data_IF_515933545448
#
_entry.id   IF_515933545448
#
_cell.length_a   1.000
_cell.length_b   1.000
_cell.length_c   1.000
_cell.angle_alpha   90.00
_cell.angle_beta   90.00
_cell.angle_gamma   90.00
#
_symmetry.space_group_name_H-M   'P 1'
#
loop_
_entity.id
_entity.type
_entity.pdbx_description
1 polymer ?
#
# COMPACT_ATOMS: atom_id res chain seq x y z
N UNK A 1 28.39 7.73 -0.18
CA UNK A 1 28.74 6.15 -1.01
C UNK A 1 28.49 5.97 -2.11
N UNK A 2 29.75 6.12 -2.82
CA UNK A 2 29.84 6.29 -4.14
C UNK A 2 29.44 5.11 -4.21
N UNK A 3 28.35 5.22 -5.41
CA UNK A 3 27.40 4.50 -6.24
C UNK A 3 27.97 3.96 -7.79
N UNK A 4 29.15 4.49 -7.87
CA UNK A 4 29.39 3.87 -9.34
C UNK A 4 30.86 2.48 -9.16
N UNK A 5 31.30 2.63 -7.53
CA UNK A 5 31.56 1.49 -7.00
C UNK A 5 31.01 0.23 -7.22
N UNK A 6 31.49 -1.21 -7.00
CA UNK A 6 30.76 -2.26 -6.95
C UNK A 6 30.28 -3.44 -8.54
N UNK A 7 29.90 -4.50 -8.18
CA UNK A 7 29.72 -5.51 -9.16
C UNK A 7 28.39 -4.52 -10.00
N UNK A 8 28.36 -5.55 -11.22
CA UNK A 8 26.89 -5.48 -11.75
C UNK A 8 26.22 -5.98 -11.02
N UNK A 9 26.08 -6.85 -10.43
CA UNK A 9 25.15 -7.59 -9.70
C UNK A 9 24.50 -6.78 -8.42
N UNK A 10 25.15 -6.32 -8.05
CA UNK A 10 25.28 -5.10 -7.00
C UNK A 10 24.68 -4.07 -7.41
N UNK A 11 24.50 -3.33 -7.94
CA UNK A 11 24.47 -2.26 -8.69
C UNK A 11 22.40 -2.59 -9.32
N UNK A 12 22.63 -3.31 -10.00
CA UNK A 12 21.02 -3.93 -10.09
C UNK A 12 20.22 -4.10 -9.17
N UNK A 13 20.77 -4.60 -8.37
CA UNK A 13 20.24 -4.77 -6.62
C UNK A 13 19.33 -3.42 -5.73
N UNK A 14 20.70 -2.84 -6.07
CA UNK A 14 20.17 -1.19 -5.84
C UNK A 14 19.09 -0.90 -6.86
N UNK A 15 19.45 -0.72 -7.86
CA UNK A 15 18.72 -0.20 -8.53
C UNK A 15 16.79 -0.98 -8.30
N UNK A 16 16.26 -2.17 -8.28
CA UNK A 16 15.51 -2.88 -8.30
C UNK A 16 15.17 -2.60 -7.03
N UNK A 17 15.57 -2.43 -5.96
CA UNK A 17 15.37 -1.70 -4.61
C UNK A 17 14.69 -0.64 -4.94
N UNK A 18 15.49 0.73 -5.62
CA UNK A 18 14.59 1.85 -5.90
C UNK A 18 13.51 1.83 -6.49
N UNK A 19 13.77 1.28 -7.38
CA UNK A 19 12.13 0.73 -8.43
C UNK A 19 11.13 0.25 -7.78
N UNK A 20 11.31 -0.68 -6.57
CA UNK A 20 10.01 -1.20 -5.97
C UNK A 20 9.71 -0.06 -5.12
N UNK A 21 10.39 0.34 -4.50
CA UNK A 21 9.78 1.88 -3.56
C UNK A 21 9.17 3.02 -4.76
N UNK A 22 9.45 3.20 -5.51
CA UNK A 22 9.31 3.98 -6.47
C UNK A 22 7.56 3.58 -6.96
N UNK A 23 6.99 2.30 -7.42
CA UNK A 23 6.20 1.71 -7.50
C UNK A 23 5.37 1.68 -6.30
N UNK A 24 5.67 1.56 -5.49
CA UNK A 24 4.86 1.64 -3.65
C UNK A 24 4.55 2.91 -3.82
N UNK A 25 5.10 4.23 -3.66
CA UNK A 25 4.90 5.39 -3.68
C UNK A 25 3.93 5.63 -4.67
N UNK A 26 4.17 5.66 -5.63
CA UNK A 26 3.44 5.98 -7.14
C UNK A 26 1.58 4.86 -6.69
N UNK A 27 1.70 3.96 -6.29
CA UNK A 27 0.51 3.36 -5.61
C UNK A 27 -0.22 3.91 -4.69
N UNK A 28 0.62 4.59 -3.61
CA UNK A 28 -0.24 5.24 -2.56
C UNK A 28 -0.50 6.26 -2.46
N UNK A 29 -0.16 7.01 -4.05
CA UNK A 29 -0.03 8.66 -4.52
C UNK A 29 -1.64 8.59 -5.11
N UNK A 30 -1.94 7.71 -5.90
CA UNK A 30 -2.93 7.10 -6.71
C UNK A 30 -4.59 6.88 -5.52
N UNK A 31 -4.07 6.16 -4.41
CA UNK A 31 -4.99 6.16 -3.46
C UNK A 31 -5.38 7.36 -2.58
N UNK A 32 -4.07 7.90 -2.53
CA UNK A 32 -4.64 9.61 -1.72
C UNK A 32 -4.99 10.53 -2.68
N UNK A 33 -4.94 10.52 -3.88
CA UNK A 33 -6.21 11.18 -4.69
C UNK A 33 -7.93 11.00 -4.54
N UNK A 34 -8.12 9.23 -4.96
CA UNK A 34 -9.40 8.64 -4.61
C UNK A 34 -9.62 8.68 -3.14
N UNK A 35 -9.25 9.13 -2.14
CA UNK A 35 -9.57 9.34 -0.77
C UNK A 35 -9.43 10.76 -0.25
N UNK A 36 -8.85 11.25 -1.10
CA UNK A 36 -9.11 13.00 -0.90
C UNK A 36 -10.69 12.95 -1.67
N UNK A 37 -10.81 12.97 -3.03
CA UNK A 37 -12.17 12.93 -3.73
C UNK A 37 -13.24 12.31 -2.83
N UNK A 38 -13.33 11.26 -2.05
CA UNK A 38 -14.06 10.54 -1.19
C UNK A 38 -14.38 11.64 0.08
N UNK A 39 -13.37 11.93 0.34
CA UNK A 39 -13.62 13.20 1.68
C UNK A 39 -14.44 13.92 1.39
N UNK A 40 -13.79 14.77 0.37
CA UNK A 40 -14.64 15.91 -0.40
C UNK A 40 -15.70 16.02 -0.23
N UNK A 41 -16.58 14.69 -1.28
CA UNK A 41 -17.85 14.15 -1.08
C UNK A 41 -18.49 14.37 0.45
N UNK A 42 -17.60 13.20 1.13
CA UNK A 42 -18.67 13.36 2.10
C UNK A 42 -18.55 14.75 3.01
N UNK A 43 -18.57 15.63 2.84
CA UNK A 43 -18.63 16.64 3.76
C UNK A 43 -20.57 17.75 2.44
N UNK A 44 -20.85 16.68 2.21
CA UNK A 44 -22.39 16.95 1.51
C UNK A 44 -23.39 16.70 2.42
N UNK A 45 -24.66 17.71 2.75
CA UNK A 45 -25.38 16.88 3.71
C UNK A 45 -26.10 15.87 3.10
N UNK A 46 -26.16 15.76 1.50
CA UNK A 46 -26.72 14.60 1.60
C UNK A 46 -26.24 13.43 0.88
N UNK A 47 -24.99 13.11 1.45
CA UNK A 47 -23.84 12.29 1.00
C UNK A 47 -24.16 11.58 2.03
N UNK A 48 -25.03 10.15 1.74
CA UNK A 48 -24.67 8.59 2.16
C UNK A 48 -26.04 8.48 3.47
N UNK A 49 -26.50 9.27 3.68
CA UNK A 49 -27.30 9.37 4.86
C UNK A 49 -27.80 8.10 5.79
N UNK A 50 -28.35 7.03 4.40
CA UNK A 50 -28.98 5.54 4.59
C UNK A 50 -27.53 4.49 4.34
N UNK A 51 -26.83 4.40 3.52
CA UNK A 51 -25.75 3.66 3.69
C UNK A 51 -25.14 2.96 4.47
N UNK A 52 -25.73 1.71 4.91
CA UNK A 52 -24.93 0.53 5.68
C UNK A 52 -23.86 -0.32 4.84
N UNK A 53 -22.72 -0.30 5.45
CA UNK A 53 -21.77 -0.78 4.93
C UNK A 53 -21.63 -1.94 5.08
N UNK A 54 -21.61 -3.06 3.91
CA UNK A 54 -22.05 -4.83 4.14
C UNK A 54 -20.85 -5.00 5.11
N UNK A 55 -21.01 -5.97 5.90
CA UNK A 55 -19.61 -6.96 7.00
C UNK A 55 -18.71 -7.54 5.92
N UNK A 56 -18.97 -7.81 4.75
CA UNK A 56 -18.21 -8.28 4.18
C UNK A 56 -16.79 -7.38 3.46
N UNK A 57 -16.70 -6.48 3.85
CA UNK A 57 -15.69 -5.39 3.86
C UNK A 57 -14.89 -5.60 4.89
N UNK A 58 -15.42 -5.74 6.14
CA UNK A 58 -14.84 -5.41 7.50
C UNK A 58 -14.20 -7.02 7.59
N UNK A 59 -14.72 -8.05 7.50
CA UNK A 59 -14.15 -9.44 6.91
C UNK A 59 -12.88 -9.47 6.16
N UNK A 60 -12.82 -8.48 5.16
CA UNK A 60 -11.44 -8.48 4.29
C UNK A 60 -10.81 -7.89 4.92
N UNK A 61 -10.98 -6.71 5.38
CA UNK A 61 -9.83 -5.80 6.40
C UNK A 61 -8.92 -7.08 6.94
N UNK A 62 -9.87 -7.57 7.97
CA UNK A 62 -8.89 -8.51 9.31
C UNK A 62 -8.13 -9.57 8.27
N UNK A 63 -8.81 -10.33 7.13
CA UNK A 63 -8.55 -11.26 6.51
C UNK A 63 -6.99 -10.66 5.87
N UNK A 64 -7.02 -9.48 5.20
CA UNK A 64 -5.48 -8.73 5.15
C UNK A 64 -4.98 -8.39 5.87
N UNK A 65 -5.01 -7.97 7.16
CA UNK A 65 -4.23 -7.99 8.46
C UNK A 65 -3.28 -8.98 9.08
N UNK A 66 -4.61 -10.30 8.93
CA UNK A 66 -3.77 -11.51 9.07
C UNK A 66 -2.56 -12.33 8.31
N UNK A 67 -2.96 -11.87 6.90
CA UNK A 67 -2.16 -12.29 5.59
C UNK A 67 -0.86 -11.51 5.91
N UNK A 68 -0.44 -10.52 6.01
CA UNK A 68 0.18 -9.57 6.50
C UNK A 68 1.06 -10.08 7.77
N UNK A 69 0.54 -10.10 8.98
CA UNK A 69 1.03 -10.86 9.99
C UNK A 69 1.68 -12.25 9.52
N UNK A 70 1.38 -13.19 9.19
CA UNK A 70 1.43 -14.36 8.29
C UNK A 70 2.54 -14.22 7.70
N UNK A 71 2.70 -13.59 6.92
CA UNK A 71 3.47 -13.36 6.07
C UNK A 71 5.48 -12.76 6.70
N UNK A 72 5.06 -11.89 7.42
CA UNK A 72 5.52 -11.18 8.56
C UNK A 72 6.37 -11.98 9.32
N UNK A 73 5.99 -13.31 10.00
CA UNK A 73 6.48 -14.09 10.61
C UNK A 73 7.10 -14.93 10.09
N UNK A 74 6.34 -15.75 8.61
CA UNK A 74 7.25 -16.65 7.82
C UNK A 74 8.74 -15.91 7.54
N UNK A 75 9.01 -14.61 7.12
CA UNK A 75 10.42 -13.88 6.57
C UNK A 75 10.85 -13.64 7.75
N UNK A 76 10.46 -13.78 8.87
CA UNK A 76 11.11 -13.46 10.22
C UNK A 76 11.68 -15.04 11.03
N UNK A 77 11.05 -16.23 10.56
CA UNK A 77 12.00 -17.30 11.06
C UNK A 77 12.37 -18.44 9.64
N UNK A 78 12.48 -18.09 8.60
CA UNK A 78 13.11 -18.13 7.44
C UNK A 78 14.31 -17.70 6.92
#
# INVERSE_FOLDING_TARGET
MDLTQGTREEKTGRAKKMMLWFGIISLIMSFMGWTSAFIVSSSRPDWLSDFRLPNAFIISTVVIVVSSITFFISKKIA
#
